data_IF_934210376557
#
_entry.id   IF_934210376557
#
_cell.length_a   1.000
_cell.length_b   1.000
_cell.length_c   1.000
_cell.angle_alpha   90.00
_cell.angle_beta   90.00
_cell.angle_gamma   90.00
#
_symmetry.space_group_name_H-M   'P 1'
#
loop_
_entity.id
_entity.type
_entity.pdbx_description
1 polymer ?
#
# COMPACT_ATOMS: atom_id res chain seq x y z
N UNK A 1 17.73 7.27 13.47
CA UNK A 1 16.92 7.02 12.45
C UNK A 1 16.40 6.06 13.19
N UNK A 2 14.75 6.42 14.13
CA UNK A 2 14.09 5.35 14.90
C UNK A 2 13.92 4.21 14.89
N UNK A 3 14.71 3.11 15.29
CA UNK A 3 14.27 1.12 15.00
C UNK A 3 13.08 1.23 16.64
N UNK A 4 12.08 1.50 16.70
CA UNK A 4 11.28 0.88 17.40
C UNK A 4 10.42 -0.16 17.94
N UNK A 5 10.32 -0.63 19.02
CA UNK A 5 9.31 -2.33 19.61
C UNK A 5 7.92 -1.55 19.49
N UNK A 6 7.56 -2.45 18.62
CA UNK A 6 6.14 -2.17 17.70
C UNK A 6 5.24 -3.19 18.13
N UNK A 7 4.74 -3.89 19.07
CA UNK A 7 3.69 -5.87 18.85
C UNK A 7 4.72 -6.75 18.50
N UNK A 8 5.89 -6.46 19.77
CA UNK A 8 7.08 -7.12 20.02
C UNK A 8 7.82 -7.60 18.79
N UNK A 9 8.11 -6.99 18.06
CA UNK A 9 9.13 -6.78 16.68
C UNK A 9 9.47 -5.47 16.77
N UNK A 10 10.84 -5.34 16.18
CA UNK A 10 11.95 -3.73 15.81
C UNK A 10 11.29 -3.28 14.63
N UNK A 11 10.43 -1.99 14.46
CA UNK A 11 9.66 -1.41 13.46
C UNK A 11 10.96 -0.52 13.07
N UNK A 12 11.37 -0.49 11.86
CA UNK A 12 12.40 1.00 11.20
C UNK A 12 10.63 1.69 10.72
N UNK A 13 10.99 3.48 11.09
CA UNK A 13 10.25 4.14 10.13
C UNK A 13 10.59 5.32 9.69
N UNK A 14 9.95 5.92 9.35
CA UNK A 14 10.52 7.37 8.90
C UNK A 14 9.29 8.70 8.57
N UNK A 15 9.58 9.66 9.31
CA UNK A 15 8.60 11.03 9.09
C UNK A 15 9.15 12.15 8.51
N UNK A 16 8.39 12.51 7.15
CA UNK A 16 8.90 13.38 6.22
C UNK A 16 7.61 14.80 6.34
N UNK A 17 8.07 16.05 6.80
CA UNK A 17 7.04 17.07 6.59
C UNK A 17 6.35 17.29 7.91
N UNK A 18 5.44 18.00 7.45
CA UNK A 18 4.76 18.77 8.65
C UNK A 18 3.05 18.64 8.81
N UNK A 19 2.28 18.96 9.41
CA UNK A 19 0.62 19.32 9.46
C UNK A 19 0.03 18.33 10.28
N UNK A 20 -1.03 17.74 9.28
CA UNK A 20 -2.20 16.71 9.58
C UNK A 20 -1.33 15.45 9.34
N UNK A 21 -1.71 14.49 10.48
CA UNK A 21 -1.07 13.27 10.52
C UNK A 21 -1.06 12.21 9.08
N UNK A 22 -0.88 11.66 8.55
CA UNK A 22 -0.57 11.04 7.28
C UNK A 22 0.46 9.46 7.53
N UNK A 23 -0.31 8.51 6.81
CA UNK A 23 0.24 6.94 7.04
C UNK A 23 0.12 6.55 5.77
N UNK A 24 1.21 6.54 5.00
CA UNK A 24 1.33 5.95 3.54
C UNK A 24 1.96 4.41 4.16
N UNK A 25 1.07 3.37 3.18
CA UNK A 25 1.49 1.86 3.51
C UNK A 25 1.82 1.12 2.20
N UNK A 26 2.35 0.81 1.45
CA UNK A 26 3.08 0.08 -0.10
C UNK A 26 2.86 -1.44 0.23
N UNK A 27 3.34 -2.18 -0.77
CA UNK A 27 3.07 -3.31 -0.91
C UNK A 27 4.15 -4.04 -0.34
N UNK A 28 5.10 -5.04 -1.16
CA UNK A 28 5.89 -5.99 -1.13
C UNK A 28 7.30 -5.68 -0.74
N UNK A 29 7.63 -3.64 -0.85
CA UNK A 29 8.61 -2.98 -0.95
C UNK A 29 8.28 -1.77 0.09
N UNK A 30 9.38 -1.28 0.13
CA UNK A 30 9.37 0.21 1.23
C UNK A 30 9.69 1.52 0.72
N UNK A 31 8.87 2.36 1.28
CA UNK A 31 9.29 4.04 0.59
C UNK A 31 10.43 4.56 1.31
N UNK A 32 10.58 3.73 2.56
CA UNK A 32 12.10 3.73 3.19
C UNK A 32 13.67 4.16 2.56
N UNK A 33 14.03 4.64 3.59
CA UNK A 33 15.92 4.14 2.75
C UNK A 33 16.07 5.04 1.95
N UNK A 34 16.02 6.54 1.85
CA UNK A 34 16.04 7.29 0.67
C UNK A 34 14.56 6.81 -0.12
N UNK A 35 13.90 6.28 -0.59
CA UNK A 35 12.81 6.15 -1.48
C UNK A 35 11.65 7.19 -1.36
N UNK A 36 11.75 7.78 -0.51
CA UNK A 36 10.57 8.59 0.10
C UNK A 36 10.17 9.55 -1.15
N UNK A 37 10.96 10.20 -1.83
CA UNK A 37 11.33 10.52 -3.55
C UNK A 37 10.30 10.41 -4.23
N UNK A 38 9.83 8.91 -4.09
CA UNK A 38 8.45 8.06 -4.81
C UNK A 38 7.12 8.38 -3.91
N UNK A 39 6.90 9.37 -2.79
CA UNK A 39 5.72 9.78 -2.42
C UNK A 39 4.96 10.29 -3.38
N UNK A 40 3.83 10.34 -3.26
CA UNK A 40 3.60 11.50 -4.15
C UNK A 40 3.50 12.86 -4.05
N UNK A 41 3.60 13.46 -5.26
CA UNK A 41 4.42 14.71 -5.14
C UNK A 41 4.16 15.69 -4.30
N UNK A 42 4.15 16.49 -3.53
CA UNK A 42 3.13 17.44 -2.64
C UNK A 42 2.94 17.18 -1.13
N UNK A 43 2.90 15.69 -0.91
CA UNK A 43 2.66 15.07 0.39
C UNK A 43 3.11 15.78 1.49
N UNK A 44 4.26 15.87 1.66
CA UNK A 44 5.21 16.19 2.68
C UNK A 44 5.01 17.84 2.89
N UNK A 45 4.24 18.38 1.63
CA UNK A 45 4.34 19.69 1.72
C UNK A 45 3.02 20.41 2.99
N UNK A 46 2.61 19.43 3.22
CA UNK A 46 0.49 19.58 2.95
C UNK A 46 0.90 18.80 4.96
N UNK A 47 1.76 17.39 4.77
CA UNK A 47 1.03 16.58 6.00
C UNK A 47 2.07 16.15 6.56
N UNK A 48 2.55 15.38 7.92
CA UNK A 48 3.10 14.64 8.31
C UNK A 48 3.09 13.27 8.11
N UNK A 49 4.09 13.16 7.30
CA UNK A 49 4.00 11.73 6.11
C UNK A 49 4.64 10.60 7.27
N UNK A 50 4.16 9.54 7.53
CA UNK A 50 4.81 8.07 8.66
C UNK A 50 4.83 7.27 7.36
N UNK A 51 6.03 6.65 7.45
CA UNK A 51 6.23 5.93 6.02
C UNK A 51 7.26 4.38 7.04
N UNK A 52 7.16 3.27 6.99
CA UNK A 52 7.55 2.15 7.62
C UNK A 52 8.15 0.78 6.90
N UNK A 53 8.27 0.12 7.14
CA UNK A 53 9.37 -1.32 6.75
C UNK A 53 8.32 -2.34 7.06
N UNK A 54 7.45 -3.13 6.44
CA UNK A 54 6.74 -4.34 6.87
C UNK A 54 7.70 -4.82 7.47
N UNK A 55 6.61 -5.94 8.54
CA UNK A 55 7.41 -7.27 9.00
C UNK A 55 8.54 -7.95 7.58
N UNK A 56 10.05 -8.01 8.27
CA UNK A 56 10.71 -9.15 7.24
C UNK A 56 11.01 -7.94 6.09
N UNK A 57 10.81 -6.89 5.95
CA UNK A 57 11.26 -5.67 4.93
C UNK A 57 11.78 -4.38 5.15
N UNK A 58 13.20 -3.81 4.34
CA UNK A 58 13.36 -3.16 5.01
C UNK A 58 14.91 -3.63 6.50
N UNK A 59 14.77 -2.79 7.20
CA UNK A 59 15.39 -2.83 8.67
C UNK A 59 14.64 -3.48 10.01
N UNK A 60 13.22 -3.51 9.39
CA UNK A 60 12.29 -4.39 10.34
C UNK A 60 12.42 -5.90 10.16
N UNK A 61 12.53 -6.05 11.41
CA UNK A 61 12.30 -7.52 12.03
C UNK A 61 10.84 -8.94 11.65
N UNK A 62 10.76 -9.87 11.69
CA UNK A 62 9.59 -10.57 11.78
C UNK A 62 9.63 -11.40 13.03
N UNK A 63 8.58 -12.13 13.25
CA UNK A 63 9.03 -12.79 14.66
C UNK A 63 7.73 -14.38 13.15
N UNK A 64 8.50 -15.40 12.97
CA UNK A 64 8.09 -16.12 12.16
C UNK A 64 7.34 -17.15 13.09
N UNK A 65 7.12 -17.10 13.83
CA UNK A 65 6.24 -17.71 15.14
C UNK A 65 4.83 -16.96 14.81
N UNK A 66 4.56 -15.83 14.65
CA UNK A 66 3.32 -15.72 14.40
C UNK A 66 2.61 -15.81 13.02
N UNK A 67 1.41 -15.91 12.87
CA UNK A 67 0.80 -16.42 11.28
C UNK A 67 0.76 -14.76 10.41
N UNK A 68 0.85 -14.65 9.31
CA UNK A 68 0.96 -13.44 9.02
C UNK A 68 -0.27 -13.14 8.46
N UNK A 69 -0.82 -12.12 8.60
CA UNK A 69 -2.61 -11.58 7.52
C UNK A 69 -2.36 -10.02 7.31
N UNK A 70 -3.30 -9.78 7.08
CA UNK A 70 -3.85 -8.19 6.95
C UNK A 70 -3.46 -7.58 8.17
N UNK A 71 -4.52 -8.27 8.93
CA UNK A 71 -5.10 -7.59 10.50
C UNK A 71 -3.68 -7.58 11.11
N UNK A 72 -2.37 -8.69 11.01
CA UNK A 72 -1.50 -8.45 11.89
C UNK A 72 -0.54 -6.68 11.66
N UNK A 73 -0.50 -6.97 10.30
CA UNK A 73 0.04 -5.86 9.95
C UNK A 73 -0.82 -4.72 9.87
N UNK A 74 -1.88 -4.42 10.29
CA UNK A 74 -2.45 -3.33 10.44
C UNK A 74 -2.85 -3.47 12.26
N UNK A 75 -2.41 -4.03 12.69
CA UNK A 75 -2.30 -4.11 14.31
C UNK A 75 -0.92 -3.54 14.23
N UNK A 76 0.02 -3.94 13.39
CA UNK A 76 1.57 -3.09 13.11
C UNK A 76 1.37 -1.76 13.00
N UNK A 77 0.48 -1.11 12.57
CA UNK A 77 0.81 0.20 11.86
C UNK A 77 -0.25 0.70 13.18
N UNK A 78 -1.41 0.42 13.33
CA UNK A 78 -1.93 1.12 14.57
C UNK A 78 -1.26 1.17 15.55
N UNK A 79 -0.41 0.28 16.18
CA UNK A 79 0.70 0.47 17.09
C UNK A 79 1.55 1.58 16.87
N UNK A 80 2.18 1.65 15.78
CA UNK A 80 3.16 2.54 15.48
C UNK A 80 2.45 4.18 15.70
N UNK A 81 1.07 4.49 15.31
CA UNK A 81 0.76 5.54 15.21
C UNK A 81 1.02 5.66 16.43
N UNK A 82 0.23 4.57 17.36
CA UNK A 82 -0.13 4.42 19.04
C UNK A 82 1.00 4.98 19.56
N UNK A 83 2.09 4.41 19.54
CA UNK A 83 3.31 4.73 19.74
C UNK A 83 3.86 6.47 19.56
N UNK A 84 3.21 6.90 18.44
CA UNK A 84 3.59 8.35 18.10
C UNK A 84 2.84 9.13 19.03
N UNK A 85 1.54 8.85 19.34
CA UNK A 85 0.88 9.42 19.64
C UNK A 85 -0.18 10.16 18.84
N UNK A 86 -0.17 9.61 17.77
CA UNK A 86 -1.23 10.24 16.32
C UNK A 86 -2.62 9.49 16.37
N UNK A 87 -3.18 10.29 15.96
CA UNK A 87 -5.26 9.67 16.15
C UNK A 87 -5.66 10.76 14.92
N UNK A 88 -6.75 10.75 14.15
CA UNK A 88 -7.30 11.00 13.22
C UNK A 88 -6.44 11.32 12.05
N UNK A 89 -5.96 10.27 11.77
CA UNK A 89 -4.78 9.58 10.79
C UNK A 89 -5.31 9.44 9.32
N UNK A 90 -4.94 10.36 8.26
CA UNK A 90 -4.88 9.87 6.84
C UNK A 90 -4.58 8.60 6.34
N UNK A 91 -4.81 7.29 6.46
CA UNK A 91 -4.52 5.97 5.59
C UNK A 91 -4.56 6.41 4.56
N UNK A 92 -3.05 5.90 3.76
CA UNK A 92 -3.24 6.25 2.24
C UNK A 92 -2.33 4.21 2.14
N UNK A 93 -3.05 3.76 1.31
CA UNK A 93 -3.12 2.00 1.29
C UNK A 93 -2.49 2.08 -0.66
N UNK A 94 -1.06 2.24 -0.80
CA UNK A 94 -0.70 1.55 -2.16
C UNK A 94 -0.52 0.68 -2.61
N UNK A 95 -0.81 0.33 -3.69
CA UNK A 95 0.02 -1.00 -4.53
C UNK A 95 -0.39 -2.50 -3.53
N UNK A 96 -1.51 -2.43 -3.86
CA UNK A 96 -2.50 -3.63 -3.18
C UNK A 96 -2.09 -3.99 -1.69
N UNK A 97 -1.20 -4.42 -1.08
CA UNK A 97 -1.20 -4.62 0.18
C UNK A 97 -1.03 -3.56 1.29
N UNK A 98 -0.75 -2.30 1.50
CA UNK A 98 -0.97 -1.47 2.08
C UNK A 98 -2.07 -1.07 1.99
N UNK A 99 -3.20 -0.65 0.68
CA UNK A 99 -4.46 -0.68 0.90
C UNK A 99 -5.13 -1.93 1.61
N UNK A 100 -5.13 -2.96 1.59
CA UNK A 100 -5.83 -4.20 2.62
C UNK A 100 -5.52 -3.86 3.89
N UNK A 101 -4.08 -3.65 4.01
CA UNK A 101 -3.87 -3.01 5.21
C UNK A 101 -4.78 -1.67 5.70
N UNK A 102 -4.90 -0.86 5.10
CA UNK A 102 -6.07 0.25 5.16
C UNK A 102 -7.22 -0.17 5.72
N UNK A 103 -7.93 -0.92 4.68
CA UNK A 103 -9.02 -1.46 5.07
C UNK A 103 -9.28 -2.10 6.60
N UNK A 104 -8.24 -3.12 6.94
CA UNK A 104 -8.72 -3.78 8.17
C UNK A 104 -8.18 -2.89 9.69
N UNK A 105 -7.15 -1.61 9.35
CA UNK A 105 -7.47 -0.30 9.98
C UNK A 105 -8.77 0.44 10.45
N UNK A 106 -9.54 0.76 9.33
CA UNK A 106 -10.29 1.45 9.23
C UNK A 106 -12.04 0.47 9.45
N UNK A 107 -11.74 -0.88 9.48
CA UNK A 107 -12.68 -1.32 10.08
C UNK A 107 -12.70 -1.79 11.38
N UNK A 108 -11.65 -2.07 12.05
CA UNK A 108 -11.13 -2.49 13.78
C UNK A 108 -10.67 -1.86 14.71
N UNK A 109 -9.88 -0.45 13.96
CA UNK A 109 -9.73 1.00 14.65
C UNK A 109 -9.93 2.19 14.40
N UNK A 110 -11.33 2.33 13.83
CA UNK A 110 -12.23 3.59 12.97
C UNK A 110 -11.74 4.64 13.16
N UNK A 111 -11.60 4.91 15.34
CA UNK A 111 -10.83 5.85 15.89
C UNK A 111 -9.93 6.03 15.69
N UNK A 112 -8.71 5.98 15.31
CA UNK A 112 -7.41 6.42 14.30
C UNK A 112 -7.44 6.49 12.92
N UNK A 113 -8.80 6.76 12.06
CA UNK A 113 -9.02 6.99 11.02
C UNK A 113 -9.69 8.25 10.29
N UNK A 114 -8.60 9.04 9.91
CA UNK A 114 -9.87 10.46 9.44
C UNK A 114 -10.05 9.90 7.87
N UNK A 115 -9.20 9.63 7.18
CA UNK A 115 -9.95 8.92 5.31
C UNK A 115 -9.00 7.93 5.57
N UNK A 116 -9.47 7.04 4.45
CA UNK A 116 -8.67 6.29 3.76
C UNK A 116 -8.63 6.43 2.18
N UNK A 117 -7.32 6.06 1.01
CA UNK A 117 -7.18 6.32 0.20
C UNK A 117 -6.48 4.55 -0.50
N UNK A 118 -7.24 4.10 -0.95
CA UNK A 118 -6.91 2.61 -1.85
C UNK A 118 -7.04 2.65 -3.26
N UNK A 119 -5.47 2.37 -3.48
CA UNK A 119 -5.27 2.45 -5.10
C UNK A 119 -4.51 0.70 -5.29
N UNK A 120 -5.43 0.19 -6.53
CA UNK A 120 -4.87 -0.82 -6.84
C UNK A 120 -5.09 -2.22 -5.44
N UNK A 121 -6.04 -2.04 -4.94
CA UNK A 121 -6.79 -2.72 -3.59
C UNK A 121 -7.48 -4.08 -4.40
N UNK A 122 -7.05 -4.58 -3.46
CA UNK A 122 -7.96 -6.06 -3.24
C UNK A 122 -9.58 -5.84 -1.87
N UNK A 123 -10.28 -7.03 -2.06
CA UNK A 123 -10.98 -6.88 -0.77
C UNK A 123 -11.21 -8.48 -0.42
N UNK A 124 -11.57 -9.14 -1.48
CA UNK A 124 -11.36 -10.79 -1.30
C UNK A 124 -10.48 -11.29 -2.47
N UNK A 125 -9.60 -12.29 -2.60
CA UNK A 125 -8.91 -13.01 -3.71
C UNK A 125 -10.36 -13.57 -4.52
N UNK A 126 -9.89 -13.83 -5.90
CA UNK A 126 -10.94 -14.70 -6.80
C UNK A 126 -9.45 -15.45 -7.19
N UNK A 127 -10.13 -16.61 -7.71
CA UNK A 127 -9.35 -17.14 -8.67
C UNK A 127 -8.03 -16.63 -9.06
N UNK A 128 -8.16 -16.11 -10.16
CA UNK A 128 -7.37 -15.67 -11.21
C UNK A 128 -6.02 -14.42 -10.45
N UNK A 129 -7.06 -14.14 -8.96
CA UNK A 129 -5.78 -13.00 -8.49
C UNK A 129 -4.92 -14.16 -7.58
N UNK A 130 -5.37 -15.26 -7.13
CA UNK A 130 -4.91 -16.68 -6.26
C UNK A 130 -3.76 -17.29 -7.14
N UNK A 131 -4.17 -17.53 -8.25
CA UNK A 131 -3.24 -18.44 -9.19
C UNK A 131 -2.08 -17.68 -9.47
N UNK A 132 -2.31 -15.93 -9.93
CA UNK A 132 -1.37 -15.20 -10.18
C UNK A 132 -0.68 -15.13 -9.43
N UNK A 133 -0.50 -14.80 -8.09
CA UNK A 133 0.07 -14.31 -6.55
C UNK A 133 0.91 -16.32 -6.55
N UNK A 134 0.29 -16.87 -6.64
CA UNK A 134 0.55 -18.17 -6.29
C UNK A 134 2.15 -18.58 -7.53
N UNK A 135 2.07 -18.28 -8.83
CA UNK A 135 2.93 -18.17 -9.68
C UNK A 135 4.04 -17.14 -9.22
N UNK A 136 3.75 -15.77 -9.00
CA UNK A 136 4.69 -15.28 -8.66
C UNK A 136 5.68 -15.56 -7.28
N UNK A 137 4.84 -16.50 -6.52
CA UNK A 137 5.82 -17.16 -5.42
C UNK A 137 6.48 -17.92 -6.16
N UNK A 138 6.27 -19.03 -6.39
CA UNK A 138 6.85 -20.23 -7.57
C UNK A 138 8.55 -19.46 -8.18
N UNK A 139 8.17 -18.83 -8.92
CA UNK A 139 8.91 -17.82 -10.03
C UNK A 139 10.09 -17.74 -8.80
N UNK A 140 9.60 -16.86 -7.71
CA UNK A 140 10.58 -16.76 -6.76
C UNK A 140 11.86 -17.78 -6.24
N UNK A 141 10.84 -18.69 -6.07
CA UNK A 141 11.17 -19.92 -4.96
C UNK A 141 12.26 -20.67 -6.25
N UNK A 142 11.66 -20.89 -7.49
CA UNK A 142 12.10 -21.85 -8.09
C UNK A 142 13.59 -21.23 -9.41
N UNK A 143 12.87 -20.01 -9.84
CA UNK A 143 13.69 -18.96 -10.63
C UNK A 143 14.06 -18.35 -9.94
N UNK A 144 14.49 -17.81 -8.77
CA UNK A 144 15.30 -16.98 -8.11
C UNK A 144 14.54 -15.55 -8.21
N UNK A 145 15.67 -14.45 -7.71
CA UNK A 145 14.92 -13.01 -7.76
C UNK A 145 14.33 -12.51 -9.05
N UNK A 146 15.70 -12.77 -9.76
CA UNK A 146 15.74 -12.00 -11.56
C UNK A 146 14.82 -12.14 -12.44
N UNK A 147 14.50 -13.79 -12.25
CA UNK A 147 13.14 -13.83 -12.71
C UNK A 147 12.04 -13.25 -12.34
N UNK A 148 11.46 -13.11 -11.29
CA UNK A 148 10.87 -13.07 -10.33
C UNK A 148 10.53 -11.49 -10.14
N UNK A 149 11.63 -10.58 -10.49
CA UNK A 149 11.52 -9.09 -10.26
C UNK A 149 10.92 -9.15 -12.42
N UNK A 150 11.55 -9.61 -13.03
CA UNK A 150 11.00 -9.51 -14.47
C UNK A 150 9.58 -9.54 -14.35
N UNK A 151 8.99 -10.64 -13.85
CA UNK A 151 7.28 -11.08 -14.13
C UNK A 151 6.68 -10.21 -13.12
N UNK A 152 7.05 -9.70 -12.12
CA UNK A 152 6.54 -8.81 -11.23
C UNK A 152 6.37 -7.29 -12.07
N UNK A 153 7.35 -7.15 -12.46
CA UNK A 153 7.89 -5.93 -13.22
C UNK A 153 6.88 -5.47 -14.54
N UNK A 154 6.50 -6.87 -15.46
CA UNK A 154 5.53 -7.23 -16.64
C UNK A 154 4.02 -6.73 -16.26
N UNK A 155 3.96 -7.74 -15.03
CA UNK A 155 2.56 -7.55 -14.79
C UNK A 155 2.35 -5.97 -13.63
N UNK A 156 2.90 -5.28 -13.59
CA UNK A 156 2.52 -4.06 -12.82
C UNK A 156 2.66 -2.86 -13.02
N UNK A 157 3.96 -2.55 -14.17
CA UNK A 157 4.31 -1.63 -15.08
C UNK A 157 3.72 -1.56 -16.44
N UNK A 158 3.26 -0.16 -16.85
CA UNK A 158 3.08 0.42 -17.80
C UNK A 158 3.94 -0.12 -19.11
N UNK A 159 3.36 -0.31 -20.02
CA UNK A 159 4.71 -1.17 -21.10
C UNK A 159 5.40 -0.40 -21.84
N UNK A 160 4.79 1.05 -22.15
CA UNK A 160 5.98 2.21 -22.32
C UNK A 160 6.68 2.55 -21.57
N UNK A 161 6.12 2.11 -20.48
CA UNK A 161 7.21 3.07 -18.91
C UNK A 161 8.56 2.28 -18.52
N UNK A 162 7.67 0.61 -18.58
CA UNK A 162 8.85 -0.44 -18.58
C UNK A 162 9.81 -0.56 -19.77
N UNK A 163 9.36 -0.51 -21.19
CA UNK A 163 10.47 -0.49 -21.99
C UNK A 163 11.13 0.34 -22.34
N UNK A 164 10.99 2.18 -21.86
CA UNK A 164 11.95 3.28 -21.91
C UNK A 164 12.88 2.86 -20.61
N UNK A 165 12.61 2.36 -19.47
CA UNK A 165 13.16 1.79 -18.38
C UNK A 165 12.91 0.43 -18.12
N UNK A 166 13.24 -0.01 -18.71
CA UNK A 166 13.50 -1.53 -18.62
C UNK A 166 15.54 -1.93 -17.63
N UNK A 167 16.23 -1.53 -18.16
CA UNK A 167 17.62 -1.49 -17.45
C UNK A 167 17.50 -0.77 -15.91
N UNK A 168 16.90 0.07 -15.88
CA UNK A 168 16.84 0.09 -13.90
C UNK A 168 15.80 -0.11 -13.48
N UNK A 169 14.58 -0.87 -14.12
CA UNK A 169 13.60 -1.46 -13.18
C UNK A 169 14.49 -2.57 -13.27
N UNK A 170 15.11 -3.65 -13.90
CA UNK A 170 15.42 -4.27 -13.42
C UNK A 170 17.01 -4.71 -12.95
N UNK A 171 17.70 -3.44 -12.86
CA UNK A 171 18.53 -3.31 -11.52
C UNK A 171 18.71 -3.27 -10.12
N UNK A 172 19.65 -2.91 -9.50
CA UNK A 172 20.08 -3.65 -7.96
C UNK A 172 19.23 -2.48 -7.56
N UNK A 173 19.33 -1.62 -7.83
CA UNK A 173 17.53 -0.32 -7.26
C UNK A 173 16.35 -0.77 -7.91
N UNK A 174 16.14 -1.60 -8.65
CA UNK A 174 15.13 -1.71 -8.71
C UNK A 174 13.75 -1.75 -8.07
N UNK A 175 12.34 -1.59 -8.41
CA UNK A 175 11.57 -1.60 -7.52
C UNK A 175 11.64 -3.67 -6.70
N UNK A 176 10.84 -3.84 -6.01
CA UNK A 176 10.66 -4.46 -4.65
C UNK A 176 12.15 -5.38 -4.16
N UNK A 177 13.19 -4.36 -4.94
CA UNK A 177 14.86 -5.23 -4.44
C UNK A 177 14.96 -5.54 -2.98
N UNK A 178 14.00 -5.00 -1.76
CA UNK A 178 13.97 -5.38 -0.61
C UNK A 178 13.67 -6.56 -0.47
N UNK A 179 13.01 -7.72 -1.19
CA UNK A 179 12.96 -8.72 -0.78
C UNK A 179 13.88 -10.27 -1.95
N UNK A 180 14.48 -9.58 -2.59
CA UNK A 180 15.49 -9.77 -3.18
C UNK A 180 16.64 -10.61 -1.78
N UNK A 181 16.69 -12.15 -1.62
CA UNK A 181 17.36 -12.82 -0.93
C UNK A 181 16.32 -12.99 0.01
N UNK A 182 14.97 -12.85 0.43
CA UNK A 182 14.14 -13.07 1.56
C UNK A 182 13.02 -13.46 1.27
N UNK A 183 13.48 -15.22 0.52
CA UNK A 183 12.13 -15.45 0.52
C UNK A 183 10.96 -16.09 1.07
N UNK A 184 11.67 -15.97 2.63
CA UNK A 184 10.85 -16.57 3.09
C UNK A 184 9.70 -15.74 4.21
N UNK A 185 10.78 -13.77 3.74
CA UNK A 185 9.31 -12.95 3.87
C UNK A 185 8.47 -12.78 2.99
N UNK A 186 9.20 -12.23 1.84
CA UNK A 186 8.14 -12.73 0.65
C UNK A 186 6.95 -14.05 0.71
N UNK A 187 7.14 -14.72 1.20
CA UNK A 187 6.11 -16.24 1.24
C UNK A 187 5.23 -15.19 2.31
N UNK A 188 5.92 -15.36 3.23
CA UNK A 188 4.80 -14.46 4.19
C UNK A 188 4.34 -13.52 4.00
N UNK A 189 4.36 -12.56 3.45
CA UNK A 189 3.50 -11.75 2.80
C UNK A 189 2.43 -12.04 1.85
N UNK A 190 2.84 -12.89 0.90
CA UNK A 190 1.89 -13.48 -0.40
C UNK A 190 1.21 -14.31 0.79
N UNK A 191 1.10 -15.28 1.80
CA UNK A 191 0.34 -15.62 2.42
C UNK A 191 -0.77 -14.97 3.32
N UNK A 192 -0.52 -13.76 4.03
CA UNK A 192 -1.31 -12.60 4.34
C UNK A 192 -2.31 -11.82 3.11
N UNK A 193 -1.73 -11.84 1.69
CA UNK A 193 -2.83 -11.12 0.94
C UNK A 193 -3.13 -12.25 0.20
N UNK A 194 -3.56 -13.82 0.42
CA UNK A 194 -4.09 -14.75 0.21
C UNK A 194 -5.35 -15.31 0.84
N UNK A 195 -4.86 -14.79 2.18
CA UNK A 195 -6.09 -14.84 3.60
C UNK A 195 -6.87 -13.74 4.09
N UNK A 196 -6.54 -12.62 2.77
CA UNK A 196 -6.99 -11.58 3.33
C UNK A 196 -8.79 -11.40 2.52
N UNK A 197 -9.54 -11.01 3.42
CA UNK A 197 -10.94 -11.06 3.20
C UNK A 197 -11.94 -10.03 4.02
N UNK A 198 -12.10 -8.98 3.91
CA UNK A 198 -12.85 -7.61 4.02
C UNK A 198 -14.21 -7.12 3.35
N UNK A 199 -14.65 -7.85 2.31
CA UNK A 199 -15.93 -7.35 1.70
C UNK A 199 -16.70 -7.46 2.45
N UNK A 200 -17.16 -8.31 2.84
CA UNK A 200 -18.32 -8.18 3.74
C UNK A 200 -18.48 -7.48 4.80
N UNK A 201 -16.63 -7.00 5.56
CA UNK A 201 -16.79 -5.59 6.46
C UNK A 201 -16.91 -4.73 6.08
N UNK A 202 -16.63 -4.29 4.86
CA UNK A 202 -16.28 -2.66 4.33
C UNK A 202 -17.55 -2.35 4.20
N UNK A 203 -18.81 -2.34 4.53
CA UNK A 203 -19.97 -1.54 4.84
C UNK A 203 -20.12 -1.10 6.10
N UNK A 204 -18.89 -1.33 6.94
CA UNK A 204 -19.00 -1.07 8.62
C UNK A 204 -18.15 0.46 8.32
N UNK A 205 -17.27 0.52 7.39
CA UNK A 205 -16.10 1.45 7.27
C UNK A 205 -17.04 2.95 7.38
N UNK A 206 -16.75 3.56 8.15
CA UNK A 206 -17.33 5.06 7.87
C UNK A 206 -16.26 6.59 7.87
N UNK A 207 -14.97 6.29 7.91
CA UNK A 207 -14.26 7.14 7.07
C UNK A 207 -14.85 7.22 5.62
N UNK A 208 -14.48 9.06 5.49
CA UNK A 208 -14.20 8.83 4.00
C UNK A 208 -13.30 8.16 3.02
N UNK A 209 -13.46 7.80 1.98
CA UNK A 209 -12.90 6.77 1.07
C UNK A 209 -12.97 7.25 -0.50
N UNK A 210 -11.76 7.43 -0.40
CA UNK A 210 -10.97 7.52 -1.99
C UNK A 210 -10.71 6.04 -2.96
N UNK A 211 -11.15 5.13 -3.25
CA UNK A 211 -10.68 4.42 -4.45
C UNK A 211 -10.52 4.52 -6.04
N UNK A 212 -9.38 4.59 -6.09
CA UNK A 212 -8.27 4.50 -7.36
C UNK A 212 -8.29 3.62 -8.39
N UNK A 213 -9.26 3.26 -9.46
CA UNK A 213 -9.25 2.18 -10.37
C UNK A 213 -8.01 3.07 -11.55
N UNK A 214 -7.31 1.32 -11.29
CA UNK A 214 -6.15 1.82 -12.26
C UNK A 214 -6.27 0.20 -14.03
N UNK A 215 -6.91 1.22 -14.91
CA UNK A 215 -7.34 0.47 -15.75
C UNK A 215 -6.83 -0.56 -16.78
N UNK A 216 -5.68 -0.20 -16.70
CA UNK A 216 -4.14 -0.95 -17.12
C UNK A 216 -3.57 -2.26 -16.46
N UNK A 217 -4.01 -2.16 -14.96
CA UNK A 217 -3.46 -3.08 -13.82
C UNK A 217 -3.92 -4.78 -14.31
N UNK A 218 -3.04 -5.44 -14.15
CA UNK A 218 -3.04 -6.85 -14.73
C UNK A 218 -3.10 -7.68 -13.38
N UNK A 219 -2.40 -6.76 -12.49
CA UNK A 219 -2.68 -7.99 -10.88
C UNK A 219 -4.34 -7.73 -10.10
N UNK A 220 -4.73 -6.46 -9.84
CA UNK A 220 -5.93 -6.04 -9.29
C UNK A 220 -6.78 -5.37 -10.11
N UNK A 221 -6.80 -4.27 -10.71
CA UNK A 221 -7.48 -4.11 -11.87
C UNK A 221 -8.74 -3.39 -11.33
N UNK A 222 -9.33 -2.70 -12.14
CA UNK A 222 -10.91 -2.95 -11.88
C UNK A 222 -11.99 -3.89 -11.43
N UNK A 223 -12.02 -4.95 -11.70
CA UNK A 223 -11.83 -6.47 -11.16
C UNK A 223 -12.32 -6.37 -9.61
N UNK A 224 -11.42 -5.92 -9.15
CA UNK A 224 -11.26 -6.50 -7.86
C UNK A 224 -11.39 -5.13 -6.96
N UNK A 225 -11.17 -3.97 -7.62
CA UNK A 225 -11.36 -2.94 -6.76
C UNK A 225 -12.83 -1.94 -6.93
N UNK A 226 -13.44 -2.00 -8.27
CA UNK A 226 -15.08 -2.16 -7.79
C UNK A 226 -15.61 -2.65 -6.97
N UNK A 227 -15.69 -4.04 -6.69
CA UNK A 227 -16.40 -4.37 -5.34
C UNK A 227 -16.21 -3.37 -4.19
N UNK A 228 -15.06 -3.24 -4.11
CA UNK A 228 -14.75 -2.12 -2.73
C UNK A 228 -15.23 -0.84 -2.49
N UNK A 229 -15.21 -0.30 -3.74
CA UNK A 229 -15.94 0.91 -4.25
C UNK A 229 -17.59 1.12 -3.84
N UNK A 230 -18.02 -0.25 -4.47
CA UNK A 230 -19.71 -0.58 -3.91
C UNK A 230 -19.89 -1.10 -2.28
N UNK A 231 -18.89 -2.10 -1.82
CA UNK A 231 -19.67 -1.65 -0.19
C UNK A 231 -19.19 -0.80 0.28
N UNK A 232 -18.53 0.09 0.32
CA UNK A 232 -18.36 1.10 1.28
C UNK A 232 -19.56 2.43 1.08
N UNK A 233 -19.99 2.76 1.70
CA UNK A 233 -20.90 3.71 1.80
C UNK A 233 -20.14 4.65 1.68
N UNK A 234 -20.75 5.56 0.35
CA UNK A 234 -20.50 7.07 0.35
C UNK A 234 -19.20 6.99 0.03
N UNK A 235 -18.41 6.15 -0.79
CA UNK A 235 -16.75 6.19 -1.41
C UNK A 235 -16.70 6.94 -2.88
N UNK A 236 -15.75 7.98 -2.42
CA UNK A 236 -15.42 8.47 -3.41
C UNK A 236 -14.65 7.56 -4.70
N UNK A 237 -15.35 7.30 -6.35
CA UNK A 237 -14.33 6.47 -7.23
C UNK A 237 -13.86 7.47 -7.89
N UNK A 238 -12.67 7.11 -8.49
CA UNK A 238 -11.64 8.09 -9.64
C UNK A 238 -11.30 6.91 -10.07
N UNK A 239 -10.93 6.69 -11.67
CA UNK A 239 -10.55 6.49 -12.81
C UNK A 239 -9.12 7.22 -13.06
N UNK A 240 -8.25 6.33 -13.36
CA UNK A 240 -6.63 7.37 -13.27
C UNK A 240 -6.40 6.34 -14.41
N UNK A 241 -6.79 7.34 -15.75
CA UNK A 241 -6.37 6.09 -17.08
C UNK A 241 -5.29 5.96 -17.56
N UNK A 242 -4.95 5.35 -18.14
CA UNK A 242 -3.22 4.81 -18.33
C UNK A 242 -2.09 4.00 -16.99
N UNK A 243 -3.19 3.96 -16.26
CA UNK A 243 -2.31 3.83 -14.79
C UNK A 243 -2.33 2.15 -14.51
N UNK A 244 -1.32 1.37 -14.59
CA UNK A 244 -1.09 0.24 -14.22
C UNK A 244 -0.70 -0.09 -13.05
N UNK A 245 -1.19 -1.15 -11.79
CA UNK A 245 -0.66 -1.37 -11.07
C UNK A 245 0.15 -0.78 -10.29
N UNK A 246 1.69 -0.32 -10.44
CA UNK A 246 2.49 0.85 -9.80
C UNK A 246 2.40 2.06 -10.85
N UNK A 247 1.38 3.21 -10.37
CA UNK A 247 2.06 4.61 -10.79
C UNK A 247 3.01 4.79 -11.45
N UNK A 248 4.09 4.79 -12.37
CA UNK A 248 5.04 4.93 -12.98
C UNK A 248 5.02 6.28 -13.73
N UNK A 249 6.07 6.98 -13.99
CA UNK A 249 6.35 8.18 -15.31
C UNK A 249 6.06 9.49 -14.10
N UNK A 250 6.41 10.49 -14.89
CA UNK A 250 6.43 12.15 -14.48
C UNK A 250 4.76 12.41 -14.50
N UNK A 251 4.76 12.45 -15.29
CA UNK A 251 2.96 12.66 -15.60
C UNK A 251 1.65 12.27 -15.33
N UNK A 252 1.86 10.51 -14.84
CA UNK A 252 0.85 9.82 -14.26
C UNK A 252 1.15 10.32 -12.61
N UNK A 253 2.03 10.27 -12.08
CA UNK A 253 2.30 10.50 -10.12
C UNK A 253 1.92 11.94 -10.28
N UNK A 254 1.79 12.94 -11.44
CA UNK A 254 1.35 14.13 -10.87
C UNK A 254 0.36 14.21 -11.26
N UNK A 255 -1.09 13.65 -12.00
CA UNK A 255 -2.39 13.39 -11.55
C UNK A 255 -2.70 12.60 -10.86
N UNK A 256 -2.25 11.33 -9.97
CA UNK A 256 -2.16 10.61 -9.04
C UNK A 256 -2.35 12.15 -7.57
N UNK A 257 -1.24 12.36 -8.00
CA UNK A 257 -1.00 13.72 -6.57
C UNK A 257 -1.85 14.80 -6.27
N UNK A 258 -2.42 14.83 -7.93
CA UNK A 258 -2.90 16.13 -7.46
C UNK A 258 -5.20 15.46 -6.96
N UNK A 259 -5.26 14.31 -7.49
CA UNK A 259 -6.27 13.33 -7.25
C UNK A 259 -6.17 13.42 -5.67
N UNK A 260 -5.13 12.95 -5.18
CA UNK A 260 -5.02 12.23 -4.10
C UNK A 260 -5.01 13.50 -2.87
N UNK A 261 -4.39 15.00 -3.07
CA UNK A 261 -4.02 16.24 -2.44
C UNK A 261 -5.30 16.77 -2.78
N UNK A 262 -6.50 16.78 -3.64
CA UNK A 262 -7.75 17.12 -3.55
C UNK A 262 -8.75 16.34 -3.10
N UNK A 263 -8.48 15.25 -2.69
CA UNK A 263 -9.69 14.18 -1.98
C UNK A 263 -9.11 14.64 -0.32
N UNK A 264 -7.83 14.88 0.08
CA UNK A 264 -7.39 15.27 1.54
C UNK A 264 -7.74 16.64 2.20
N UNK A 265 -7.74 17.11 1.36
CA UNK A 265 -7.90 18.63 1.45
C UNK A 265 -9.64 18.78 1.57
N UNK A 266 -10.65 18.24 0.93
CA UNK A 266 -11.65 17.99 0.95
C UNK A 266 -12.18 17.48 2.13
N UNK A 267 -11.66 16.95 2.94
CA UNK A 267 -11.77 16.14 4.07
C UNK A 267 -11.30 16.98 5.39
N UNK A 268 -9.86 17.34 4.93
CA UNK A 268 -9.83 18.45 5.73
C UNK A 268 -10.51 19.51 5.99
N UNK A 269 -11.01 20.24 4.96
CA UNK A 269 -12.26 21.14 4.81
C UNK A 269 -13.25 20.98 5.74
N UNK A 270 -14.34 19.78 5.85
CA UNK A 270 -15.29 19.29 5.91
C UNK A 270 -15.19 19.06 7.61
N UNK A 271 -14.23 18.66 7.79
CA UNK A 271 -13.86 18.68 9.37
C UNK A 271 -14.03 19.83 10.19
N UNK A 272 -13.20 20.45 9.28
CA UNK A 272 -13.21 22.52 10.25
C UNK A 272 -14.45 22.94 10.17
N UNK A 273 -15.32 22.31 9.40
CA UNK A 273 -16.21 23.17 9.52
C UNK A 273 -17.50 22.69 10.61
N UNK A 274 -17.08 21.23 10.74
CA UNK A 274 -17.69 20.49 11.81
C UNK A 274 -17.83 20.48 13.31
N UNK A 275 -16.04 21.11 13.61
CA UNK A 275 -15.55 21.48 15.11
C UNK A 275 -15.97 22.85 15.21
#
# INVERSE_FOLDING_TARGET
>A
MPIETINNHQMYYEIHGEGPPLLLMGGWGTYCHGAHYHLPRGLADHYQVVIFDHRGIGESDDDLTVTPSMRLYADDAAGLLEHLGLTDVHLIGLVGMGACISQEMAINRPELVRSMTNLAAWARPDAFFTDQIEMLRSVHRDMGWEAFQKLVCVLSLEPEFYLANRDRVLGPQGPWREVNGRFEAHSRLIDACLAHDTLDRLPSVSAPTLIVHCPLDQVTGPRLTVPIAKAIPGAREVTLEGAAHVIAGRELRGRFAKVLLEFLHDVDAAQAQSA
#
